data_IF_909988251076
#
_entry.id   IF_909988251076
#
_cell.length_a   1.000
_cell.length_b   1.000
_cell.length_c   1.000
_cell.angle_alpha   90.00
_cell.angle_beta   90.00
_cell.angle_gamma   90.00
#
_symmetry.space_group_name_H-M   'P 1'
#
loop_
_entity.id
_entity.type
_entity.pdbx_description
1 polymer ?
#
# COMPACT_ATOMS: atom_id res chain seq x y z
N UNK A 1 -63.07 -91.42 49.05
CA UNK A 1 -62.13 -91.02 49.81
C UNK A 1 -60.49 -91.31 48.89
N UNK A 2 -59.66 -90.33 49.33
CA UNK A 2 -59.07 -88.76 48.33
C UNK A 2 -58.11 -88.87 47.53
N UNK A 3 -58.07 -87.80 46.67
CA UNK A 3 -57.13 -86.83 45.82
C UNK A 3 -56.03 -87.88 45.21
N UNK A 4 -54.88 -86.90 44.25
CA UNK A 4 -55.52 -85.67 43.66
C UNK A 4 -54.94 -85.63 42.31
N UNK A 5 -55.23 -84.81 41.84
CA UNK A 5 -54.61 -83.67 40.37
C UNK A 5 -53.36 -83.58 39.75
N UNK A 6 -52.69 -83.90 38.59
CA UNK A 6 -51.76 -83.01 38.37
C UNK A 6 -52.66 -81.47 37.35
N UNK A 7 -52.15 -80.75 37.45
CA UNK A 7 -51.95 -79.28 36.91
C UNK A 7 -51.87 -79.00 35.70
N UNK A 8 -52.15 -78.43 33.94
CA UNK A 8 -51.83 -78.27 33.01
C UNK A 8 -50.58 -76.53 33.65
N UNK A 9 -49.47 -76.68 32.98
CA UNK A 9 -48.82 -76.26 32.49
C UNK A 9 -49.78 -74.60 31.97
N UNK A 10 -49.07 -73.79 32.41
CA UNK A 10 -49.34 -72.45 31.45
C UNK A 10 -48.36 -72.37 30.04
N UNK A 11 -48.85 -72.30 28.89
CA UNK A 11 -47.80 -71.59 27.64
C UNK A 11 -46.93 -70.56 28.40
N UNK A 12 -45.70 -70.22 28.05
CA UNK A 12 -44.83 -69.37 28.62
C UNK A 12 -45.49 -67.73 27.78
N UNK A 13 -46.51 -67.48 28.16
CA UNK A 13 -46.77 -65.83 27.46
C UNK A 13 -45.42 -64.58 27.57
N UNK A 14 -44.84 -64.87 28.51
CA UNK A 14 -43.18 -63.86 28.49
C UNK A 14 -42.20 -63.92 27.88
N UNK A 15 -42.21 -65.25 27.17
CA UNK A 15 -40.90 -65.54 26.25
C UNK A 15 -41.35 -64.81 24.67
N UNK A 16 -42.80 -65.07 24.41
CA UNK A 16 -42.95 -64.39 22.89
C UNK A 16 -42.96 -63.07 23.15
N UNK A 17 -43.22 -62.29 24.24
CA UNK A 17 -43.08 -60.92 24.45
C UNK A 17 -41.98 -60.79 24.38
N UNK A 18 -40.56 -60.88 25.06
CA UNK A 18 -39.25 -60.51 25.41
C UNK A 18 -38.96 -61.05 24.01
N UNK A 19 -38.97 -61.98 22.86
CA UNK A 19 -38.57 -62.15 21.98
C UNK A 19 -38.90 -60.84 21.09
N UNK A 20 -40.08 -60.85 20.71
CA UNK A 20 -40.53 -59.56 20.11
C UNK A 20 -40.19 -58.21 20.15
N UNK A 21 -39.81 -57.84 21.69
CA UNK A 21 -39.06 -56.58 22.46
C UNK A 21 -37.41 -56.71 21.64
N UNK A 22 -36.69 -57.93 21.87
CA UNK A 22 -35.56 -58.02 21.22
C UNK A 22 -35.40 -58.03 19.75
N UNK A 23 -36.21 -58.79 18.99
CA UNK A 23 -36.30 -58.49 17.55
C UNK A 23 -36.71 -57.06 16.79
N UNK A 24 -37.43 -55.57 17.89
CA UNK A 24 -37.56 -54.50 17.97
C UNK A 24 -36.49 -53.80 17.96
N UNK A 25 -35.98 -54.29 18.99
CA UNK A 25 -34.07 -53.66 19.13
C UNK A 25 -33.44 -53.81 18.51
N UNK A 26 -33.10 -54.80 17.92
CA UNK A 26 -32.03 -55.28 16.48
C UNK A 26 -32.65 -54.64 15.61
N UNK A 27 -33.97 -54.42 15.37
CA UNK A 27 -34.04 -53.88 13.93
C UNK A 27 -33.94 -52.24 13.94
N UNK A 28 -34.25 -52.06 15.09
CA UNK A 28 -34.04 -50.34 15.43
C UNK A 28 -32.38 -49.98 15.19
N UNK A 29 -31.62 -50.97 16.27
CA UNK A 29 -30.34 -51.06 15.90
C UNK A 29 -29.73 -51.22 14.59
N UNK A 30 -30.24 -52.24 13.86
CA UNK A 30 -30.09 -52.11 12.23
C UNK A 30 -30.31 -50.69 11.49
N UNK A 31 -31.49 -49.87 11.59
CA UNK A 31 -31.93 -49.38 11.25
C UNK A 31 -30.90 -47.96 11.19
N UNK A 32 -30.76 -47.75 13.06
CA UNK A 32 -29.79 -46.55 13.25
C UNK A 32 -28.56 -47.31 12.88
N UNK A 33 -28.02 -47.91 12.91
CA UNK A 33 -26.56 -48.05 12.19
C UNK A 33 -26.47 -48.12 10.79
N UNK A 34 -27.43 -48.42 9.88
CA UNK A 34 -28.00 -48.14 8.58
C UNK A 34 -28.09 -47.00 8.20
N UNK A 35 -28.32 -45.64 9.06
CA UNK A 35 -28.67 -44.63 8.84
C UNK A 35 -27.41 -43.77 9.65
N UNK A 36 -26.70 -44.28 10.29
CA UNK A 36 -25.04 -43.66 10.78
C UNK A 36 -24.45 -43.82 9.64
N UNK A 37 -24.40 -45.23 8.58
CA UNK A 37 -23.66 -45.31 7.48
C UNK A 37 -23.88 -44.73 6.66
N UNK A 38 -25.24 -44.32 6.31
CA UNK A 38 -25.66 -43.34 5.10
C UNK A 38 -25.23 -42.28 5.07
N UNK A 39 -25.51 -41.44 6.57
CA UNK A 39 -25.21 -40.36 7.34
C UNK A 39 -23.68 -40.01 6.02
N UNK A 40 -22.55 -40.79 7.34
CA UNK A 40 -21.69 -40.89 6.53
C UNK A 40 -20.98 -40.90 5.30
N UNK A 41 -21.40 -41.88 4.83
CA UNK A 41 -21.39 -41.87 3.21
C UNK A 41 -21.87 -40.63 2.45
N UNK A 42 -22.88 -39.79 2.61
CA UNK A 42 -23.42 -38.74 2.01
C UNK A 42 -22.62 -37.97 2.56
N UNK A 43 -22.15 -37.74 3.55
CA UNK A 43 -20.76 -36.33 4.06
C UNK A 43 -19.49 -36.19 3.30
N UNK A 44 -19.27 -37.74 3.50
CA UNK A 44 -18.14 -37.80 2.90
C UNK A 44 -18.31 -37.97 0.96
N UNK A 45 -19.30 -37.92 0.36
CA UNK A 45 -19.35 -37.89 -1.01
C UNK A 45 -19.69 -36.38 -0.92
N UNK A 46 -20.17 -35.99 -0.45
CA UNK A 46 -20.86 -34.28 0.00
C UNK A 46 -19.25 -33.49 -0.23
N UNK A 47 -18.61 -34.19 0.88
CA UNK A 47 -17.11 -33.46 0.69
C UNK A 47 -15.84 -33.05 -0.01
N UNK A 48 -16.53 -34.34 -1.08
CA UNK A 48 -15.45 -34.95 -2.01
C UNK A 48 -16.42 -33.88 -3.20
N UNK A 49 -17.56 -34.11 -3.69
CA UNK A 49 -17.97 -32.71 -4.25
C UNK A 49 -18.04 -31.72 -4.31
N UNK A 50 -17.43 -31.24 -3.21
CA UNK A 50 -17.52 -29.78 -2.38
C UNK A 50 -15.72 -28.99 -2.77
N UNK A 51 -15.03 -30.31 -2.39
CA UNK A 51 -13.51 -30.22 -2.75
C UNK A 51 -13.40 -29.78 -4.56
N UNK A 52 -13.99 -30.82 -5.13
CA UNK A 52 -13.84 -30.90 -6.67
C UNK A 52 -14.43 -29.60 -7.50
N UNK A 53 -15.58 -29.31 -6.65
CA UNK A 53 -15.80 -27.89 -7.31
C UNK A 53 -15.16 -26.44 -6.68
N UNK A 54 -14.73 -26.72 -5.78
CA UNK A 54 -13.54 -25.27 -5.29
C UNK A 54 -12.40 -25.48 -6.31
N UNK A 55 -11.69 -27.11 -6.38
CA UNK A 55 -10.36 -27.38 -7.38
C UNK A 55 -10.77 -26.56 -8.59
N UNK A 56 -12.31 -27.15 -9.22
CA UNK A 56 -12.26 -27.05 -10.74
C UNK A 56 -13.00 -26.02 -11.12
N UNK A 57 -13.93 -25.36 -10.30
CA UNK A 57 -14.90 -24.11 -11.12
C UNK A 57 -14.26 -23.00 -10.17
N UNK A 58 -14.50 -23.33 -8.80
CA UNK A 58 -14.43 -22.08 -7.96
C UNK A 58 -12.95 -21.37 -8.32
N UNK A 59 -11.68 -22.10 -8.68
CA UNK A 59 -10.17 -21.64 -8.73
C UNK A 59 -9.87 -20.95 -10.26
N UNK A 60 -10.75 -21.49 -10.97
CA UNK A 60 -11.05 -20.90 -12.18
C UNK A 60 -11.76 -20.05 -12.80
N UNK A 61 -12.79 -19.66 -11.57
CA UNK A 61 -13.35 -18.31 -11.81
C UNK A 61 -13.17 -17.48 -11.46
N UNK A 62 -11.81 -17.55 -10.28
CA UNK A 62 -11.24 -16.74 -9.34
C UNK A 62 -10.32 -16.45 -10.27
N UNK A 63 -9.09 -16.85 -10.47
CA UNK A 63 -8.71 -16.80 -11.84
C UNK A 63 -8.66 -15.69 -12.79
N UNK A 64 -9.84 -16.02 -13.63
CA UNK A 64 -10.50 -15.23 -14.47
C UNK A 64 -10.95 -13.59 -13.87
N UNK A 65 -11.55 -14.15 -12.59
CA UNK A 65 -12.17 -12.39 -12.34
C UNK A 65 -11.07 -11.64 -12.09
N UNK A 66 -9.40 -12.07 -11.68
CA UNK A 66 -8.48 -11.54 -11.30
C UNK A 66 -7.71 -11.44 -12.65
N UNK A 67 -7.79 -11.95 -13.66
CA UNK A 67 -7.24 -11.80 -14.71
C UNK A 67 -8.00 -10.23 -16.18
N UNK A 68 -8.64 -9.84 -15.14
CA UNK A 68 -9.73 -8.70 -15.41
C UNK A 68 -9.61 -7.43 -15.03
N UNK A 69 -9.03 -7.52 -13.71
CA UNK A 69 -8.24 -6.06 -13.15
C UNK A 69 -7.87 -5.48 -13.68
N UNK A 70 -6.40 -5.94 -14.10
CA UNK A 70 -4.74 -5.19 -14.80
C UNK A 70 -5.96 -4.61 -16.12
N UNK A 71 -6.67 -5.27 -17.02
CA UNK A 71 -6.62 -4.58 -17.96
C UNK A 71 -8.08 -3.55 -18.16
N UNK A 72 -9.11 -3.76 -16.97
CA UNK A 72 -9.83 -2.57 -16.02
C UNK A 72 -9.14 -1.43 -15.89
N UNK A 73 -8.52 -1.48 -15.22
CA UNK A 73 -7.53 -0.31 -14.32
C UNK A 73 -6.91 0.29 -16.12
N UNK A 74 -5.92 -0.41 -16.59
CA UNK A 74 -4.99 0.21 -17.65
C UNK A 74 -6.14 0.98 -18.04
N UNK A 75 -7.70 0.50 -18.83
CA UNK A 75 -8.61 1.30 -20.04
C UNK A 75 -8.54 2.34 -18.87
N UNK A 76 -9.05 2.62 -17.70
CA UNK A 76 -9.06 3.55 -16.66
C UNK A 76 -8.52 4.46 -16.89
N UNK A 77 -7.06 3.97 -16.53
CA UNK A 77 -5.77 4.94 -16.73
C UNK A 77 -5.33 5.43 -18.02
N UNK A 78 -5.44 5.06 -19.01
CA UNK A 78 -5.82 5.40 -20.35
C UNK A 78 -6.82 6.35 -20.31
N UNK A 79 -8.24 6.19 -20.34
CA UNK A 79 -9.27 7.11 -20.64
C UNK A 79 -8.64 8.33 -19.68
N UNK A 80 -8.64 8.25 -18.78
CA UNK A 80 -8.41 8.97 -17.39
C UNK A 80 -7.12 10.13 -18.48
N UNK A 81 -6.34 9.57 -18.59
CA UNK A 81 -4.72 10.27 -19.57
C UNK A 81 -5.67 10.91 -20.91
N UNK A 82 -6.34 10.27 -21.46
CA UNK A 82 -6.54 11.06 -22.72
C UNK A 82 -7.31 11.65 -22.25
N UNK A 83 -8.59 12.30 -21.31
CA UNK A 83 -9.15 13.14 -21.25
C UNK A 83 -8.46 14.16 -20.68
N UNK A 84 -7.26 13.98 -19.92
CA UNK A 84 -6.34 15.02 -19.42
C UNK A 84 -5.11 15.59 -20.08
N UNK A 85 -5.02 15.47 -21.71
CA UNK A 85 -4.17 15.45 -22.58
C UNK A 85 -5.56 16.31 -23.76
N UNK A 86 -6.43 16.28 -23.69
CA UNK A 86 -7.46 17.92 -24.13
C UNK A 86 -6.98 18.90 -22.41
N UNK A 87 -7.11 20.50 -23.07
CA UNK A 87 -7.14 20.60 -21.84
C UNK A 87 -8.27 21.03 -20.58
N UNK A 88 -8.71 19.84 -20.48
CA UNK A 88 -10.13 19.48 -19.70
C UNK A 88 -9.19 19.99 -18.48
N UNK A 89 -10.27 20.55 -17.72
CA UNK A 89 -9.60 20.33 -15.99
C UNK A 89 -10.20 18.99 -15.45
N UNK A 90 -9.72 18.58 -14.12
CA UNK A 90 -9.56 17.25 -13.53
C UNK A 90 -11.40 16.76 -13.68
N UNK A 91 -12.38 17.70 -13.16
CA UNK A 91 -13.54 17.45 -12.80
C UNK A 91 -14.05 16.55 -14.15
N UNK A 92 -13.59 17.20 -15.39
CA UNK A 92 -14.23 16.70 -16.85
C UNK A 92 -13.29 15.36 -16.57
N UNK A 93 -12.48 15.26 -16.55
CA UNK A 93 -11.51 14.01 -16.98
C UNK A 93 -12.31 13.06 -16.39
N UNK A 94 -12.73 12.99 -14.64
CA UNK A 94 -13.33 12.15 -14.08
C UNK A 94 -14.28 11.64 -14.51
N UNK A 95 -15.39 12.99 -14.85
CA UNK A 95 -16.23 12.22 -15.73
C UNK A 95 -16.37 11.63 -17.39
N UNK A 96 -15.24 11.70 -17.53
CA UNK A 96 -15.16 11.31 -19.01
C UNK A 96 -14.63 9.75 -19.03
N UNK A 97 -14.08 9.42 -17.84
CA UNK A 97 -13.47 8.37 -17.03
C UNK A 97 -14.45 7.63 -16.71
N UNK A 98 -15.63 8.10 -15.97
CA UNK A 98 -16.18 7.48 -15.49
C UNK A 98 -17.23 6.11 -15.94
N UNK A 99 -17.14 5.58 -16.72
CA UNK A 99 -17.32 4.58 -17.46
C UNK A 99 -16.14 3.24 -17.39
N UNK A 100 -15.36 3.99 -17.81
CA UNK A 100 -14.42 2.57 -17.61
C UNK A 100 -14.00 2.33 -15.79
N UNK A 101 -14.03 3.89 -14.98
CA UNK A 101 -14.17 3.82 -13.84
C UNK A 101 -15.04 2.79 -13.16
N UNK A 102 -15.87 2.41 -13.43
CA UNK A 102 -17.57 1.87 -13.06
C UNK A 102 -16.99 0.42 -13.62
N UNK A 103 -16.49 0.03 -14.82
CA UNK A 103 -16.34 -1.06 -15.15
C UNK A 103 -14.75 -2.06 -14.62
N UNK A 104 -13.73 -0.88 -14.20
CA UNK A 104 -13.07 -1.77 -12.76
C UNK A 104 -13.44 -1.49 -11.82
N UNK A 105 -14.31 -1.20 -10.81
CA UNK A 105 -15.38 -1.70 -9.91
C UNK A 105 -16.16 -3.09 -10.06
N UNK A 106 -16.66 -2.80 -11.37
CA UNK A 106 -17.30 -4.35 -11.59
C UNK A 106 -16.25 -5.63 -11.32
N UNK A 107 -14.95 -5.45 -11.79
CA UNK A 107 -14.18 -6.65 -11.88
C UNK A 107 -13.72 -6.36 -10.22
N UNK A 108 -13.25 -5.21 -9.91
CA UNK A 108 -13.14 -5.49 -8.29
C UNK A 108 -14.29 -6.25 -7.79
N UNK A 109 -15.23 -6.04 -7.46
CA UNK A 109 -16.31 -7.01 -7.06
C UNK A 109 -16.75 -8.08 -7.47
N UNK A 110 -16.44 -8.29 -8.85
CA UNK A 110 -16.37 -9.88 -9.45
C UNK A 110 -15.21 -10.84 -8.70
N UNK A 111 -14.36 -10.22 -8.10
CA UNK A 111 -13.33 -11.00 -7.93
C UNK A 111 -12.94 -10.62 -6.49
N UNK A 112 -13.60 -9.74 -5.74
CA UNK A 112 -13.96 -10.31 -4.28
C UNK A 112 -15.05 -11.29 -3.92
N UNK A 113 -16.00 -11.75 -4.66
CA UNK A 113 -17.23 -12.17 -5.02
C UNK A 113 -16.47 -13.85 -5.23
N UNK A 114 -15.67 -14.04 -6.37
CA UNK A 114 -15.34 -15.11 -6.29
C UNK A 114 -14.27 -15.68 -5.43
N UNK A 115 -13.35 -14.71 -4.88
CA UNK A 115 -12.60 -15.25 -3.39
C UNK A 115 -13.53 -15.43 -2.79
N UNK A 116 -14.34 -14.97 -2.40
CA UNK A 116 -15.80 -15.19 -0.96
C UNK A 116 -16.05 -16.78 -0.97
N UNK A 117 -16.42 -17.12 -2.37
CA UNK A 117 -16.79 -18.54 -2.85
C UNK A 117 -15.57 -19.65 -2.67
N UNK A 118 -14.17 -19.42 -2.66
CA UNK A 118 -12.96 -20.17 -2.74
C UNK A 118 -13.23 -20.23 -1.15
N UNK A 119 -13.21 -19.32 -0.24
CA UNK A 119 -13.58 -19.08 1.16
C UNK A 119 -14.93 -19.94 1.65
N UNK A 120 -16.19 -19.83 1.22
CA UNK A 120 -17.26 -20.52 1.57
C UNK A 120 -16.88 -21.91 1.63
N UNK A 121 -16.78 -22.60 2.68
CA UNK A 121 -16.42 -23.51 3.04
C UNK A 121 -15.51 -24.36 3.58
N UNK A 122 -14.71 -23.49 3.99
CA UNK A 122 -13.29 -23.88 4.61
C UNK A 122 -12.93 -22.58 5.68
N UNK A 123 -13.92 -21.75 5.95
CA UNK A 123 -13.38 -20.23 6.53
C UNK A 123 -13.20 -20.83 8.19
N UNK A 124 -12.53 -21.91 8.69
CA UNK A 124 -11.57 -21.71 10.12
C UNK A 124 -10.98 -23.28 10.73
N UNK A 125 -10.64 -23.66 9.35
CA UNK A 125 -9.51 -25.26 9.54
C UNK A 125 -8.41 -24.46 9.48
N UNK A 126 -7.85 -25.47 10.97
CA UNK A 126 -6.12 -25.38 10.92
C UNK A 126 -5.08 -26.52 10.38
N UNK A 127 -6.85 -27.07 9.18
CA UNK A 127 -5.65 -27.88 7.97
C UNK A 127 -5.07 -27.77 6.93
N UNK A 128 -4.42 -27.85 6.14
CA UNK A 128 -3.62 -27.53 4.86
C UNK A 128 -4.55 -27.10 4.32
N UNK A 129 -5.69 -27.23 3.53
CA UNK A 129 -7.03 -26.72 2.91
C UNK A 129 -6.85 -25.10 3.32
N UNK A 130 -7.52 -24.83 4.62
CA UNK A 130 -7.71 -23.54 5.56
C UNK A 130 -6.49 -22.61 5.13
N UNK A 131 -5.43 -23.04 5.74
CA UNK A 131 -3.99 -22.18 5.50
C UNK A 131 -4.11 -21.60 4.09
N UNK A 132 -4.19 -23.06 3.01
CA UNK A 132 -4.07 -22.78 1.63
C UNK A 132 -4.95 -21.45 0.78
N UNK A 133 -5.98 -21.60 1.73
CA UNK A 133 -7.43 -20.38 1.31
C UNK A 133 -6.41 -19.37 1.97
N UNK A 134 -6.58 -19.58 3.20
CA UNK A 134 -6.26 -17.62 3.56
C UNK A 134 -4.64 -17.38 3.20
N UNK A 135 -3.44 -17.82 2.49
CA UNK A 135 -2.84 -17.33 1.90
C UNK A 135 -3.37 -16.65 0.96
N UNK A 136 -4.13 -17.86 0.24
CA UNK A 136 -4.80 -17.12 -1.18
C UNK A 136 -5.10 -15.99 -1.22
N UNK A 137 -6.47 -15.72 -0.38
CA UNK A 137 -7.14 -14.67 0.21
C UNK A 137 -6.46 -13.73 0.09
N UNK A 138 -5.44 -13.72 1.09
CA UNK A 138 -4.30 -12.65 1.51
C UNK A 138 -3.74 -12.19 -0.38
N UNK A 139 -3.11 -12.53 -0.47
CA UNK A 139 -2.74 -12.01 -1.69
C UNK A 139 -3.29 -11.49 -3.23
N UNK A 140 -4.71 -12.43 -3.12
CA UNK A 140 -5.70 -11.68 -4.07
C UNK A 140 -6.18 -10.45 -3.57
N UNK A 141 -6.61 -10.57 -2.09
CA UNK A 141 -7.35 -9.43 -1.76
C UNK A 141 -6.08 -7.99 -1.67
N UNK A 142 -4.56 -8.18 -1.44
CA UNK A 142 -3.66 -7.53 -1.74
C UNK A 142 -3.82 -6.92 -2.81
N UNK A 143 -3.38 -8.14 -3.79
CA UNK A 143 -3.87 -7.32 -5.09
C UNK A 143 -5.11 -6.79 -5.59
N UNK A 144 -6.30 -6.82 -4.97
CA UNK A 144 -7.15 -6.08 -5.41
C UNK A 144 -6.90 -4.57 -4.94
N UNK A 145 -6.48 -4.46 -3.81
CA UNK A 145 -6.30 -3.27 -2.70
C UNK A 145 -5.61 -2.39 -3.59
N UNK A 146 -4.17 -3.28 -4.18
CA UNK A 146 -3.12 -2.51 -5.07
C UNK A 146 -4.20 -1.36 -6.16
N UNK A 147 -4.68 -2.77 -7.09
CA UNK A 147 -5.36 -1.90 -8.09
C UNK A 147 -6.35 -0.90 -8.22
N UNK A 148 -7.50 -1.48 -6.73
CA UNK A 148 -8.19 -0.11 -6.51
C UNK A 148 -7.56 0.88 -5.70
N UNK A 149 -6.41 0.91 -4.96
CA UNK A 149 -5.30 2.49 -5.14
C UNK A 149 -4.96 2.95 -6.18
N UNK A 150 -3.93 1.82 -6.73
CA UNK A 150 -4.34 2.85 -8.00
C UNK A 150 -5.40 3.22 -9.17
N UNK A 151 -6.42 3.38 -9.15
CA UNK A 151 -7.10 3.77 -10.01
C UNK A 151 -8.06 4.75 -8.73
N UNK A 152 -8.14 5.18 -7.90
CA UNK A 152 -8.95 5.72 -6.72
C UNK A 152 -8.22 7.28 -6.89
N UNK A 153 -6.84 6.78 -6.23
CA UNK A 153 -5.29 8.12 -6.10
C UNK A 153 -5.14 8.41 -7.61
N UNK A 154 -4.83 7.62 -8.48
CA UNK A 154 -4.62 8.22 -9.96
C UNK A 154 -4.78 9.83 -10.39
N UNK A 155 -6.28 10.43 -10.45
CA UNK A 155 -6.49 12.03 -10.61
C UNK A 155 -5.46 12.57 -9.29
N UNK A 156 -5.52 12.29 -8.16
CA UNK A 156 -4.10 13.22 -7.14
C UNK A 156 -3.06 13.07 -7.39
N UNK A 157 -2.34 11.77 -8.12
CA UNK A 157 -1.17 11.51 -8.40
C UNK A 157 -0.80 12.12 -9.99
N UNK A 158 -1.55 12.15 -10.72
CA UNK A 158 -1.32 12.87 -12.39
C UNK A 158 -1.84 14.08 -11.66
N UNK A 159 -2.88 14.87 -10.97
CA UNK A 159 -2.84 16.23 -10.65
C UNK A 159 -1.82 16.71 -10.05
N UNK A 160 -0.65 16.26 -9.37
CA UNK A 160 0.41 16.78 -8.64
C UNK A 160 1.05 18.37 -8.79
N UNK A 161 1.69 18.25 -10.64
CA UNK A 161 2.29 18.68 -11.22
C UNK A 161 1.23 19.52 -11.91
N UNK A 162 0.09 19.52 -11.40
CA UNK A 162 -0.73 20.53 -12.79
C UNK A 162 -1.32 21.65 -11.82
N UNK A 163 -1.38 22.64 -12.67
CA UNK A 163 -2.06 24.17 -12.21
C UNK A 163 -3.57 23.51 -11.60
N UNK A 164 -4.36 22.74 -12.15
CA UNK A 164 -5.53 22.30 -12.10
C UNK A 164 -5.52 21.56 -10.87
N UNK A 165 -4.96 20.90 -10.36
CA UNK A 165 -4.45 20.15 -9.42
C UNK A 165 -3.73 20.45 -8.14
N UNK A 166 -2.73 19.86 -7.45
CA UNK A 166 -1.93 20.47 -6.09
C UNK A 166 -0.57 21.40 -6.57
N UNK A 167 -0.62 21.72 -8.21
CA UNK A 167 -0.01 22.86 -8.94
C UNK A 167 1.44 22.94 -8.16
N UNK A 168 2.63 21.63 -8.12
CA UNK A 168 3.68 21.57 -7.14
C UNK A 168 4.78 21.45 -8.45
N UNK A 169 4.45 22.32 -9.36
CA UNK A 169 5.32 23.40 -10.37
C UNK A 169 5.82 24.59 -9.78
N UNK A 170 5.31 24.93 -8.58
CA UNK A 170 6.24 25.93 -7.44
C UNK A 170 7.15 25.49 -7.07
N UNK A 171 7.56 24.25 -6.73
CA UNK A 171 9.06 23.61 -5.88
C UNK A 171 9.99 23.84 -7.17
N UNK A 172 10.09 23.48 -8.25
CA UNK A 172 10.96 23.70 -9.16
C UNK A 172 11.56 25.19 -9.69
N UNK A 173 10.68 26.28 -9.18
CA UNK A 173 10.28 27.63 -9.91
C UNK A 173 11.72 28.43 -9.22
N UNK A 174 12.39 27.99 -8.88
CA UNK A 174 13.96 28.58 -8.42
C UNK A 174 14.34 29.72 -9.14
N UNK A 175 14.22 30.03 -10.65
CA UNK A 175 14.72 30.87 -11.07
C UNK A 175 14.27 32.13 -11.24
N UNK A 176 13.17 32.36 -10.90
CA UNK A 176 11.96 33.68 -11.24
C UNK A 176 12.39 34.37 -9.82
N UNK A 177 12.90 33.91 -8.78
CA UNK A 177 12.87 34.52 -7.59
C UNK A 177 14.36 35.48 -8.03
N UNK A 178 14.69 36.58 -7.45
CA UNK A 178 15.88 37.80 -7.15
C UNK A 178 17.03 37.81 -6.56
N UNK A 179 15.91 36.49 -5.43
CA UNK A 179 17.24 36.52 -4.19
C UNK A 179 17.17 35.12 -3.51
N UNK A 180 17.36 34.44 -2.42
CA UNK A 180 17.73 33.34 -1.87
C UNK A 180 16.65 33.16 -1.06
N UNK A 181 16.55 34.76 -0.41
CA UNK A 181 15.03 34.89 0.35
C UNK A 181 13.86 34.82 0.01
N UNK A 182 13.34 35.04 -1.51
CA UNK A 182 12.33 35.51 -2.18
C UNK A 182 12.56 33.51 -2.58
N UNK A 183 13.24 33.26 -2.92
CA UNK A 183 13.10 31.23 -3.18
C UNK A 183 12.87 30.83 -2.08
N UNK A 184 12.74 31.09 -1.02
CA UNK A 184 13.12 30.27 0.39
C UNK A 184 11.03 30.27 0.46
N UNK A 185 10.86 31.54 0.24
CA UNK A 185 9.40 31.88 -0.26
C UNK A 185 8.48 31.65 -0.69
N UNK A 186 8.93 31.65 -1.49
CA UNK A 186 8.03 31.04 -2.89
C UNK A 186 7.94 29.39 -2.74
N UNK A 187 8.93 28.94 -2.08
CA UNK A 187 8.95 27.34 -2.41
C UNK A 187 8.24 27.14 -1.32
N UNK A 188 8.07 28.17 0.00
CA UNK A 188 7.61 27.55 1.12
C UNK A 188 5.77 27.76 1.05
N UNK A 189 5.71 28.54 0.04
CA UNK A 189 4.34 28.75 -0.69
C UNK A 189 3.70 27.33 -1.52
N UNK A 190 4.51 26.83 -2.28
CA UNK A 190 4.98 25.99 -3.23
C UNK A 190 4.64 24.57 -2.37
N UNK A 191 5.36 23.98 -1.09
CA UNK A 191 5.20 23.45 -0.70
C UNK A 191 3.94 22.93 0.34
N UNK A 192 3.11 23.46 0.84
CA UNK A 192 2.34 23.49 1.61
C UNK A 192 1.26 22.45 0.74
N UNK A 193 0.60 22.44 -0.55
CA UNK A 193 -0.51 21.85 -1.07
C UNK A 193 0.09 20.54 -1.72
N UNK A 194 1.61 20.87 -1.86
CA UNK A 194 2.44 19.31 -2.15
C UNK A 194 2.32 18.57 -0.90
N UNK A 195 2.63 18.48 0.05
CA UNK A 195 2.01 17.99 1.49
C UNK A 195 1.20 17.61 1.51
N UNK A 196 -0.05 18.30 1.19
CA UNK A 196 -1.39 17.92 1.55
C UNK A 196 -1.92 17.00 0.60
N UNK A 197 -1.24 17.10 -1.01
CA UNK A 197 -1.30 15.97 -2.06
C UNK A 197 -0.55 15.15 -1.80
N UNK A 198 0.46 14.34 -0.96
CA UNK A 198 1.28 13.68 -0.47
C UNK A 198 0.69 12.96 0.46
N UNK A 199 -0.16 14.02 1.52
CA UNK A 199 -0.85 13.51 2.96
C UNK A 199 -2.04 12.27 2.30
N UNK A 200 -2.92 12.85 1.50
CA UNK A 200 -4.11 12.38 0.48
C UNK A 200 -3.33 10.91 -0.08
N UNK A 201 -2.20 10.96 -0.95
CA UNK A 201 -1.40 9.95 -1.52
C UNK A 201 -1.34 8.72 -0.67
N UNK A 202 -0.81 9.23 0.86
CA UNK A 202 0.01 8.31 2.04
C UNK A 202 -1.60 7.40 2.19
N UNK A 203 -2.27 7.50 1.95
CA UNK A 203 -3.45 7.14 2.28
C UNK A 203 -4.50 5.78 1.29
N UNK A 204 -3.87 5.98 0.16
CA UNK A 204 -3.74 5.28 -0.92
C UNK A 204 -3.46 3.48 -0.70
N UNK A 205 -4.93 2.95 -0.99
CA UNK A 205 -4.14 1.40 -0.81
C UNK A 205 -2.89 0.72 -1.82
N UNK A 206 -2.75 1.51 -2.70
CA UNK A 206 -1.30 1.23 -3.64
C UNK A 206 -0.10 1.85 -3.18
N UNK A 207 0.47 0.71 -2.32
CA UNK A 207 2.26 0.50 -1.62
C UNK A 207 3.25 1.56 -2.44
N UNK A 208 3.18 1.50 -4.04
CA UNK A 208 3.76 2.50 -5.27
C UNK A 208 3.51 4.19 -4.57
N UNK A 209 1.84 4.24 -4.61
CA UNK A 209 1.90 5.76 -4.46
C UNK A 209 1.85 6.43 -2.70
N UNK A 210 1.99 5.01 -1.91
CA UNK A 210 2.44 5.37 -0.31
C UNK A 210 3.78 5.86 -0.46
N UNK A 211 4.61 4.56 -0.94
CA UNK A 211 6.20 4.78 -0.70
C UNK A 211 6.49 6.20 -1.77
N UNK A 212 6.01 6.28 -3.16
CA UNK A 212 6.07 7.57 -3.57
C UNK A 212 5.75 8.77 -2.53
N UNK A 213 4.73 8.99 -2.03
CA UNK A 213 4.64 10.09 -1.49
C UNK A 213 4.67 10.34 -0.17
N UNK A 214 5.29 9.47 0.58
CA UNK A 214 6.44 9.49 1.65
C UNK A 214 7.74 10.44 1.16
N UNK A 215 8.34 9.28 0.20
CA UNK A 215 9.86 9.93 -0.41
C UNK A 215 9.75 10.98 -0.58
N UNK A 216 8.63 11.68 -1.67
CA UNK A 216 7.88 13.39 -1.90
C UNK A 216 7.86 14.26 -0.88
N UNK A 217 7.23 13.70 0.15
CA UNK A 217 7.07 14.86 1.30
C UNK A 217 8.10 14.86 1.76
N UNK A 218 9.01 14.04 2.00
CA UNK A 218 10.76 13.83 2.31
C UNK A 218 11.64 14.99 2.10
N UNK A 219 11.27 14.80 0.51
CA UNK A 219 12.33 15.73 -0.54
C UNK A 219 11.80 17.05 -0.35
N UNK A 220 10.61 16.87 -0.45
CA UNK A 220 9.89 18.87 0.53
C UNK A 220 10.45 19.01 0.74
N UNK A 221 10.64 18.80 1.80
CA UNK A 221 10.81 19.31 3.39
C UNK A 221 12.50 19.29 3.68
N UNK A 222 13.24 18.42 2.79
CA UNK A 222 14.68 18.98 2.31
C UNK A 222 14.77 19.88 1.65
N UNK A 223 14.08 20.33 0.44
CA UNK A 223 13.91 21.25 -0.25
C UNK A 223 13.73 22.40 0.62
N UNK A 224 12.78 22.66 1.16
CA UNK A 224 12.80 23.85 2.25
C UNK A 224 14.01 24.29 3.41
N UNK A 225 14.38 23.24 4.28
CA UNK A 225 15.36 23.18 5.02
C UNK A 225 16.58 23.62 4.58
N UNK A 226 17.45 23.24 3.19
CA UNK A 226 18.36 23.27 2.14
C UNK A 226 17.97 24.75 2.13
N UNK A 227 16.86 25.53 1.43
CA UNK A 227 16.82 26.67 0.65
C UNK A 227 16.70 27.69 1.94
N UNK A 228 16.41 26.98 3.12
CA UNK A 228 16.04 28.01 4.54
C UNK A 228 18.06 28.27 4.35
N UNK A 229 18.32 27.18 4.83
CA UNK A 229 19.68 27.66 5.06
C UNK A 229 20.62 28.33 4.10
N UNK A 230 20.22 28.09 2.90
CA UNK A 230 21.00 28.89 1.73
C UNK A 230 20.64 30.29 2.02
N UNK A 231 19.32 30.63 2.17
CA UNK A 231 18.81 32.25 2.31
C UNK A 231 20.05 33.10 3.30
N UNK A 232 19.56 32.27 4.30
CA UNK A 232 20.07 32.53 5.84
C UNK A 232 21.73 32.85 5.52
N UNK A 233 22.51 32.01 4.65
CA UNK A 233 24.24 32.35 4.67
C UNK A 233 23.87 33.36 3.45
N UNK A 234 23.63 34.10 2.40
CA UNK A 234 23.67 34.71 1.82
C UNK A 234 23.51 36.41 2.59
N UNK A 235 22.57 36.51 3.46
CA UNK A 235 22.34 37.33 4.93
C UNK A 235 23.23 37.46 5.09
N UNK A 236 23.91 36.39 6.47
CA UNK A 236 25.07 36.45 6.49
C UNK A 236 26.21 37.20 5.65
N UNK A 237 26.33 36.52 4.44
CA UNK A 237 27.27 37.10 3.62
C UNK A 237 27.33 39.06 3.33
N UNK A 238 26.34 38.83 3.14
CA UNK A 238 26.26 40.50 3.21
C UNK A 238 26.65 41.43 4.86
N UNK A 239 26.21 40.83 5.62
CA UNK A 239 26.76 40.92 7.02
C UNK A 239 28.30 41.01 7.17
N UNK A 240 28.86 40.02 6.25
CA UNK A 240 30.50 40.11 6.41
C UNK A 240 31.30 40.72 5.59
N UNK A 241 30.57 41.27 4.48
CA UNK A 241 31.14 42.46 3.92
C UNK A 241 30.91 43.37 4.76
N UNK A 242 29.87 43.98 5.30
CA UNK A 242 29.88 45.28 6.37
C UNK A 242 31.08 45.17 6.91
N UNK A 243 30.52 44.07 8.11
CA UNK A 243 32.00 43.54 8.58
C UNK A 243 32.97 43.71 8.69
N UNK A 244 33.92 43.20 7.58
CA UNK A 244 35.08 43.29 7.00
C UNK A 244 35.72 44.76 6.42
N UNK A 245 34.50 45.13 5.95
CA UNK A 245 34.86 47.11 5.91
C UNK A 245 34.72 47.60 6.81
N UNK A 246 34.28 47.27 8.49
CA UNK A 246 34.17 47.94 9.54
C UNK A 246 35.71 47.56 9.72
N UNK A 247 36.05 46.27 9.97
CA UNK A 247 37.74 45.77 10.70
C UNK A 247 38.68 46.20 9.74
N UNK A 248 38.68 46.42 8.50
CA UNK A 248 39.18 47.23 7.72
C UNK A 248 39.52 48.69 7.90
N UNK A 249 38.59 49.40 8.23
CA UNK A 249 38.35 50.34 8.88
C UNK A 249 38.99 51.27 10.41
N UNK A 250 38.96 49.88 11.45
CA UNK A 250 39.54 50.00 12.77
C UNK A 250 40.73 49.74 12.15
N UNK A 251 41.85 48.62 11.53
CA UNK A 251 42.90 48.80 11.51
C UNK A 251 43.29 49.98 10.73
N UNK A 252 42.62 50.34 10.04
CA UNK A 252 42.97 52.46 9.24
C UNK A 252 43.30 53.05 10.00
N UNK A 253 42.45 53.32 11.29
CA UNK A 253 42.63 54.06 12.28
C UNK A 253 43.21 53.85 13.41
N UNK A 254 43.46 52.34 13.76
CA UNK A 254 44.56 52.25 14.46
C UNK A 254 45.65 52.34 14.48
N UNK A 255 46.25 52.23 13.38
CA UNK A 255 47.25 52.76 12.28
C UNK A 255 47.71 53.79 12.16
N UNK A 256 47.16 54.64 11.87
CA UNK A 256 46.80 56.12 12.08
C UNK A 256 47.54 57.30 13.11
N UNK A 257 46.98 56.57 14.04
CA UNK A 257 46.79 56.91 15.58
C UNK A 257 48.38 56.49 16.31
N UNK A 258 48.91 55.39 15.70
CA UNK A 258 50.05 54.68 16.15
C UNK A 258 49.75 53.76 17.66
N UNK A 259 48.50 53.15 17.71
CA UNK A 259 48.00 52.02 18.45
C UNK A 259 48.78 51.30 18.84
N UNK A 260 48.52 50.80 20.10
CA UNK A 260 49.74 49.81 20.78
C UNK A 260 49.29 48.54 20.40
N UNK A 261 50.36 47.42 20.28
CA UNK A 261 50.81 46.32 19.89
C UNK A 261 49.89 45.13 19.88
N UNK A 262 49.03 45.79 21.29
CA UNK A 262 48.41 45.17 22.09
C UNK A 262 46.76 45.32 21.55
N UNK A 263 46.83 46.49 21.09
CA UNK A 263 45.05 46.56 20.47
C UNK A 263 45.04 46.25 19.17
N UNK A 264 46.36 46.25 18.55
CA UNK A 264 46.47 45.46 16.87
C UNK A 264 45.97 44.20 17.21
N UNK A 265 46.94 43.36 18.19
CA UNK A 265 46.53 42.24 18.45
C UNK A 265 45.05 41.47 18.82
N UNK A 266 44.48 42.82 19.17
CA UNK A 266 43.41 42.45 19.87
C UNK A 266 42.28 42.57 17.93
N UNK A 267 42.82 43.22 17.15
CA UNK A 267 41.75 43.64 15.73
C UNK A 267 42.21 42.18 15.45
N UNK A 268 43.17 41.29 15.08
CA UNK A 268 43.66 41.02 14.78
C UNK A 268 43.12 39.52 15.13
N UNK A 269 42.72 38.96 16.56
CA UNK A 269 41.81 38.15 16.79
C UNK A 269 40.94 38.04 16.52
N UNK A 270 39.90 39.94 16.66
CA UNK A 270 38.61 39.48 15.77
C UNK A 270 38.54 39.50 14.60
N UNK A 271 39.62 39.71 13.63
CA UNK A 271 39.65 39.84 11.78
C UNK A 271 39.54 37.98 11.82
N UNK A 272 40.48 37.21 12.87
CA UNK A 272 40.35 35.82 12.75
C UNK A 272 39.50 35.10 12.83
N UNK A 273 38.94 35.19 13.62
CA UNK A 273 37.24 35.11 14.46
C UNK A 273 36.33 35.18 13.34
N UNK A 274 36.14 36.45 13.07
CA UNK A 274 35.37 36.89 11.65
C UNK A 274 35.64 36.07 10.07
N UNK A 275 37.37 35.69 10.19
CA UNK A 275 37.04 34.17 8.95
C UNK A 275 36.68 32.91 9.54
N UNK A 276 36.79 32.63 10.17
CA UNK A 276 36.08 31.61 10.96
C UNK A 276 34.76 31.59 10.27
N UNK A 277 34.51 32.33 11.03
CA UNK A 277 32.20 32.80 10.55
C UNK A 277 32.68 32.68 9.37
N UNK A 278 33.13 32.78 8.50
CA UNK A 278 33.03 33.13 6.72
C UNK A 278 33.47 31.81 6.50
N UNK A 279 34.62 31.43 6.79
CA UNK A 279 34.37 29.82 6.06
C UNK A 279 33.30 29.15 6.84
N UNK A 280 32.72 28.94 7.77
CA UNK A 280 31.57 28.22 8.23
C UNK A 280 30.37 28.55 7.70
N UNK A 281 29.92 29.50 7.58
CA UNK A 281 29.29 29.87 6.44
C UNK A 281 29.19 29.15 4.85
N UNK A 282 30.17 29.71 4.44
CA UNK A 282 29.99 28.72 3.21
C UNK A 282 30.20 27.67 3.22
N UNK A 283 30.88 27.06 4.38
CA UNK A 283 30.62 25.26 4.16
C UNK A 283 29.03 25.21 4.31
N UNK A 284 28.71 25.63 4.84
CA UNK A 284 27.41 25.06 5.12
C UNK A 284 26.28 25.84 4.34
N UNK A 285 26.43 26.80 3.08
CA UNK A 285 25.83 27.22 2.02
C UNK A 285 26.34 25.98 1.15
N UNK A 286 27.36 26.13 0.39
CA UNK A 286 27.94 25.12 -0.14
C UNK A 286 27.20 23.61 -0.38
N UNK A 287 27.34 22.93 1.11
CA UNK A 287 26.43 22.07 1.47
C UNK A 287 25.02 21.99 1.31
N UNK A 288 24.46 23.55 1.55
CA UNK A 288 23.04 23.10 1.44
C UNK A 288 22.62 23.50 -0.36
N UNK A 289 23.31 24.11 -0.62
CA UNK A 289 23.28 24.38 -1.97
C UNK A 289 23.33 23.20 -2.88
N UNK A 290 24.38 22.55 -2.87
CA UNK A 290 24.61 21.27 -3.60
C UNK A 290 23.00 20.26 -3.31
N UNK A 291 22.82 19.82 -2.40
CA UNK A 291 21.55 19.22 -1.52
C UNK A 291 20.31 19.59 -2.10
N UNK A 292 20.29 20.99 -2.46
CA UNK A 292 19.02 21.66 -2.84
C UNK A 292 18.67 21.62 -4.29
N UNK A 293 20.20 21.47 -5.05
CA UNK A 293 20.18 21.23 -6.64
C UNK A 293 19.62 20.05 -6.97
N UNK A 294 20.63 19.02 -6.39
CA UNK A 294 19.90 17.52 -6.19
C UNK A 294 18.66 17.50 -6.08
N UNK A 295 17.97 17.97 -5.13
CA UNK A 295 16.82 17.70 -4.66
C UNK A 295 15.69 18.02 -5.68
N UNK A 296 16.15 19.29 -6.71
CA UNK A 296 15.16 19.78 -7.62
C UNK A 296 15.34 18.75 -8.91
N UNK A 297 16.59 18.69 -8.84
CA UNK A 297 16.64 17.54 -10.06
C UNK A 297 16.41 16.35 -10.37
N UNK A 298 16.02 15.52 -9.11
CA UNK A 298 15.62 14.22 -8.68
C UNK A 298 14.40 14.12 -8.76
N UNK A 299 13.42 15.21 -8.35
CA UNK A 299 12.13 14.96 -8.11
C UNK A 299 11.41 14.10 -9.55
N UNK A 300 11.50 15.11 -10.64
CA UNK A 300 10.96 14.38 -11.95
C UNK A 300 11.01 13.05 -12.01
N UNK A 301 12.33 12.50 -11.64
CA UNK A 301 12.63 11.42 -11.58
C UNK A 301 11.95 10.07 -10.60
N UNK A 302 11.58 10.46 -9.33
CA UNK A 302 11.14 9.80 -8.63
C UNK A 302 9.20 9.98 -8.94
N UNK A 303 8.48 10.69 -9.47
CA UNK A 303 7.07 10.74 -10.45
C UNK A 303 7.42 9.90 -11.50
N UNK A 304 8.18 9.88 -12.53
CA UNK A 304 8.80 8.59 -13.34
C UNK A 304 8.88 7.29 -12.90
N UNK A 305 9.64 6.83 -12.26
CA UNK A 305 9.67 5.88 -11.46
C UNK A 305 8.86 5.10 -10.96
N UNK A 306 7.79 5.87 -10.52
CA UNK A 306 6.23 5.57 -10.34
C UNK A 306 5.16 4.46 -10.95
N UNK A 307 5.56 4.86 -12.28
CA UNK A 307 4.65 4.18 -13.08
C UNK A 307 5.99 2.98 -14.25
N UNK A 308 7.04 3.54 -14.39
CA UNK A 308 8.01 2.78 -15.21
C UNK A 308 8.57 1.57 -14.31
N UNK A 309 9.09 1.70 -13.42
CA UNK A 309 9.37 0.80 -12.04
C UNK A 309 8.54 0.41 -11.04
N UNK A 310 8.03 1.26 -10.62
CA UNK A 310 7.49 0.42 -8.95
C UNK A 310 6.37 -0.14 -8.78
N UNK A 311 5.36 0.36 -9.72
CA UNK A 311 4.15 -0.35 -10.19
C UNK A 311 3.88 -1.91 -10.99
N UNK A 312 4.91 -1.56 -12.12
CA UNK A 312 5.28 -3.18 -12.87
C UNK A 312 5.95 -3.87 -11.77
N UNK A 313 6.86 -3.32 -11.16
CA UNK A 313 7.45 -4.51 -9.64
C UNK A 313 6.52 -5.26 -9.06
N UNK A 314 5.49 -4.36 -8.46
CA UNK A 314 4.13 -4.91 -7.49
C UNK A 314 3.38 -5.85 -8.01
N UNK A 315 2.62 -5.44 -9.25
CA UNK A 315 1.74 -5.86 -10.13
C UNK A 315 3.09 -8.14 -10.39
N UNK A 316 4.27 -7.63 -11.01
CA UNK A 316 5.09 -8.45 -11.56
C UNK A 316 5.38 -9.68 -10.14
N UNK A 317 5.30 -9.08 -9.03
CA UNK A 317 5.25 -9.97 -8.02
C UNK A 317 3.82 -10.74 -7.68
N UNK A 318 2.82 -10.01 -7.74
CA UNK A 318 1.55 -10.80 -7.62
C UNK A 318 1.56 -11.80 -8.56
N UNK A 319 1.73 -11.45 -9.97
CA UNK A 319 1.76 -12.24 -10.89
C UNK A 319 2.55 -13.83 -10.57
N UNK A 320 3.78 -13.63 -9.53
CA UNK A 320 4.60 -14.75 -9.03
C UNK A 320 4.01 -15.25 -8.27
N UNK A 321 3.62 -14.68 -7.48
CA UNK A 321 3.22 -15.47 -5.72
C UNK A 321 1.87 -15.91 -6.42
N UNK A 322 0.39 -15.20 -6.46
CA UNK A 322 -0.65 -15.87 -6.63
C UNK A 322 -0.58 -17.09 -7.87
N UNK A 323 -0.01 -17.12 -8.70
CA UNK A 323 -0.51 -18.77 -9.37
C UNK A 323 0.26 -19.86 -8.87
N UNK A 324 1.44 -19.61 -7.49
CA UNK A 324 1.81 -21.03 -6.77
C UNK A 324 0.72 -21.11 -5.57
N UNK A 325 0.13 -20.16 -4.89
CA UNK A 325 -0.73 -20.04 -3.55
C UNK A 325 -1.81 -20.64 -4.44
N UNK A 326 -2.70 -20.39 -5.50
CA UNK A 326 -3.61 -21.19 -6.58
C UNK A 326 -3.11 -22.73 -7.16
N UNK A 327 -1.78 -23.45 -6.81
CA UNK A 327 -1.37 -23.96 -7.44
C UNK A 327 -1.21 -24.90 -5.54
N UNK A 328 -0.69 -24.37 -4.64
CA UNK A 328 -0.57 -25.19 -3.62
C UNK A 328 -2.12 -25.52 -2.97
N UNK A 329 -3.34 -24.48 -3.17
CA UNK A 329 -4.38 -25.22 -2.86
C UNK A 329 -4.68 -26.42 -3.71
N UNK A 330 -4.94 -26.53 -5.26
CA UNK A 330 -5.09 -27.36 -6.19
C UNK A 330 -4.44 -28.82 -5.29
N UNK A 331 -2.87 -28.92 -5.23
CA UNK A 331 -2.47 -29.67 -4.05
C UNK A 331 -2.87 -30.15 -3.00
N UNK A 332 -3.15 -29.42 -1.79
CA UNK A 332 -3.66 -29.87 -1.14
C UNK A 332 -5.31 -30.16 -0.66
N UNK A 333 -6.02 -30.12 -2.13
CA UNK A 333 -7.11 -30.36 -2.29
C UNK A 333 -7.31 -32.09 -2.83
N UNK A 334 -6.12 -32.22 -3.95
CA UNK A 334 -5.69 -33.62 -4.23
C UNK A 334 -5.01 -34.39 -3.28
N UNK A 335 -4.51 -33.92 -2.23
CA UNK A 335 -4.32 -35.10 -1.19
C UNK A 335 -5.32 -35.61 -0.20
N UNK A 336 -6.23 -34.56 -0.40
CA UNK A 336 -7.53 -35.12 0.89
C UNK A 336 -8.46 -35.74 -0.26
N UNK A 337 -8.56 -35.76 -1.57
CA UNK A 337 -9.26 -36.24 -2.86
C UNK A 337 -8.64 -37.93 -2.94
N UNK A 338 -7.91 -37.81 -2.71
CA UNK A 338 -6.93 -39.36 -2.43
C UNK A 338 -7.01 -40.64 -1.02
N UNK A 339 -7.04 -39.37 0.12
CA UNK A 339 -7.39 -40.38 1.10
C UNK A 339 -8.94 -40.34 1.68
#
# INVERSE_FOLDING_TARGET
MPEPTPSQQPAPRKRRLALILISCAVVLLIVAVGAVVAVTQFSAQQRKENLQLLKDDNLTALVDARGKLQPAANAYLAAYKKARNAPAPQEEAEKNSAKERDGFQQAADAARAAMAKVKSGHDSGEDGIGVAVGQLEESYLGFIDHMEGLVESYPQFEGLFRADGAGCNGLFVGSKAATLRERQTLLGQAAAPCREAAGQLKQSKNVAYVEFARTFDNRVSQLESNAEITAKSEENYNEFVKLKDQMVQKTDEATARNASEEELFKIADEAKALNARIRTNRSEFDFAAKRYLSGVKDMPVLVEEVFTKKIAAEIKSYDSVIPLRVQILKDAVDVELVE
#
